data_IF_371955639405
#
_entry.id   IF_371955639405
#
_cell.length_a   1.000
_cell.length_b   1.000
_cell.length_c   1.000
_cell.angle_alpha   90.00
_cell.angle_beta   90.00
_cell.angle_gamma   90.00
#
_symmetry.space_group_name_H-M   'P 1'
#
loop_
_entity.id
_entity.type
_entity.pdbx_description
1 polymer ?
#
# COMPACT_ATOMS: atom_id res chain seq x y z
N UNK A 1 -8.20 16.70 22.68
CA UNK A 1 -7.14 17.43 23.71
C UNK A 1 -5.86 16.58 23.13
N UNK A 2 -5.81 15.36 23.55
CA UNK A 2 -4.66 14.62 23.36
C UNK A 2 -4.33 14.12 21.66
N UNK A 3 -5.01 14.25 20.63
CA UNK A 3 -4.43 14.18 19.46
C UNK A 3 -3.76 15.43 18.86
N UNK A 4 -4.09 16.70 19.03
CA UNK A 4 -3.83 17.80 18.94
C UNK A 4 -2.03 18.30 18.97
N UNK A 5 -1.81 17.46 20.34
CA UNK A 5 -0.23 17.58 21.18
C UNK A 5 0.28 16.59 20.66
N UNK A 6 -0.02 15.40 19.87
CA UNK A 6 0.35 14.31 18.87
C UNK A 6 0.42 14.26 17.67
N UNK A 7 -0.12 15.51 16.59
CA UNK A 7 0.34 16.12 15.74
C UNK A 7 1.38 16.90 15.73
N UNK A 8 1.07 17.60 16.35
CA UNK A 8 2.03 18.92 16.61
C UNK A 8 3.77 18.11 16.98
N UNK A 9 3.83 16.99 17.65
CA UNK A 9 4.81 16.53 18.36
C UNK A 9 5.59 15.47 16.72
N UNK A 10 4.53 14.52 16.46
CA UNK A 10 4.34 14.30 14.66
C UNK A 10 5.36 15.23 13.91
N UNK A 11 4.58 16.39 13.59
CA UNK A 11 5.08 17.48 12.33
C UNK A 11 6.34 17.71 13.09
N UNK A 12 6.43 18.32 14.23
CA UNK A 12 7.86 18.74 15.18
C UNK A 12 9.37 17.60 15.13
N UNK A 13 8.48 16.25 15.24
CA UNK A 13 9.77 15.28 15.13
C UNK A 13 10.32 14.62 13.32
N UNK A 14 9.00 15.00 12.89
CA UNK A 14 9.46 14.38 11.32
C UNK A 14 10.16 15.92 10.57
N UNK A 15 10.43 16.65 11.12
CA UNK A 15 11.62 17.95 9.81
C UNK A 15 12.40 16.68 9.74
N UNK A 16 12.40 16.44 8.47
CA UNK A 16 14.25 16.04 7.87
C UNK A 16 13.53 16.71 6.63
N UNK A 17 14.44 16.98 5.40
CA UNK A 17 14.21 17.40 4.37
C UNK A 17 14.08 16.51 2.83
N UNK A 18 14.31 15.03 3.24
CA UNK A 18 14.77 14.47 2.42
C UNK A 18 13.28 13.22 2.50
N UNK A 19 12.85 12.54 1.35
CA UNK A 19 11.33 11.75 2.01
C UNK A 19 11.93 10.60 2.81
N UNK A 20 12.77 10.06 2.79
CA UNK A 20 13.44 8.63 2.91
C UNK A 20 13.96 9.38 4.93
N UNK A 21 14.28 10.37 5.11
CA UNK A 21 14.35 10.49 6.42
C UNK A 21 13.31 10.39 7.20
N UNK A 22 12.24 11.04 6.86
CA UNK A 22 10.57 11.05 6.78
C UNK A 22 9.79 9.49 7.28
N UNK A 23 9.90 8.95 6.11
CA UNK A 23 10.05 7.99 6.47
C UNK A 23 10.26 6.54 7.56
N UNK A 24 11.59 7.14 7.57
CA UNK A 24 12.29 6.37 9.05
C UNK A 24 12.53 6.85 10.16
N UNK A 25 11.78 8.36 10.07
CA UNK A 25 11.33 8.66 11.64
C UNK A 25 9.96 8.37 11.95
N UNK A 26 9.11 8.61 11.20
CA UNK A 26 7.66 7.61 10.72
C UNK A 26 7.23 6.13 11.44
N UNK A 27 8.39 5.45 11.01
CA UNK A 27 8.59 4.02 11.78
C UNK A 27 8.80 3.80 13.08
N UNK A 28 9.72 4.55 13.90
CA UNK A 28 10.02 5.08 14.70
C UNK A 28 9.17 5.50 15.71
N UNK A 29 8.59 6.33 15.37
CA UNK A 29 6.99 7.24 16.09
C UNK A 29 6.14 6.23 16.44
N UNK A 30 5.95 5.69 15.36
CA UNK A 30 4.56 4.68 14.88
C UNK A 30 5.02 3.24 16.30
N UNK A 31 6.21 2.92 16.69
CA UNK A 31 6.57 2.22 17.47
C UNK A 31 5.98 2.22 19.00
N UNK A 32 6.16 4.21 19.27
CA UNK A 32 5.88 4.44 20.62
C UNK A 32 4.78 5.00 20.82
N UNK A 33 3.72 5.40 19.61
CA UNK A 33 2.40 5.71 18.88
C UNK A 33 1.40 4.98 20.34
N UNK A 34 0.52 5.84 21.04
CA UNK A 34 -0.58 5.26 21.42
C UNK A 34 -0.92 4.08 20.13
N UNK A 35 -1.82 3.18 20.76
CA UNK A 35 -2.95 1.97 19.42
C UNK A 35 -4.11 3.00 18.96
N UNK A 36 -4.21 3.71 20.05
CA UNK A 36 -5.40 4.56 18.97
C UNK A 36 -5.15 5.63 17.81
N UNK A 37 -3.69 5.86 17.66
CA UNK A 37 -3.16 6.67 16.75
C UNK A 37 -2.07 5.69 15.49
N UNK A 38 -2.18 4.26 16.14
CA UNK A 38 -1.58 3.52 15.25
C UNK A 38 -2.29 3.26 13.88
N UNK A 39 -3.82 3.43 13.51
CA UNK A 39 -4.22 2.68 12.26
C UNK A 39 -3.45 4.04 11.59
N UNK A 40 -3.81 5.16 11.75
CA UNK A 40 -3.27 6.24 11.09
C UNK A 40 -2.52 6.61 10.70
N UNK A 41 -1.46 6.06 11.50
CA UNK A 41 0.47 6.62 11.40
C UNK A 41 0.72 5.32 10.47
N UNK A 42 0.04 4.16 10.39
CA UNK A 42 0.32 3.38 9.65
C UNK A 42 0.18 3.63 8.26
N UNK A 43 -1.43 4.33 8.25
CA UNK A 43 -1.62 4.79 6.62
C UNK A 43 -1.04 5.55 6.00
N UNK A 44 -0.72 6.38 6.86
CA UNK A 44 0.29 8.16 6.55
C UNK A 44 1.30 7.12 6.14
N UNK A 45 2.47 6.18 6.65
CA UNK A 45 3.32 5.19 6.48
C UNK A 45 2.92 4.78 4.75
N UNK A 46 2.23 4.29 4.92
CA UNK A 46 1.58 3.55 3.76
C UNK A 46 1.78 4.54 2.21
N UNK A 47 0.92 5.67 2.59
CA UNK A 47 1.00 6.78 1.56
C UNK A 47 2.45 7.32 1.56
N UNK A 48 3.48 7.24 2.82
CA UNK A 48 4.49 8.08 2.15
C UNK A 48 5.62 7.25 1.38
N UNK A 49 5.57 5.76 1.90
CA UNK A 49 6.20 4.93 0.56
C UNK A 49 5.80 5.21 -0.65
N UNK A 50 4.53 5.23 -1.10
CA UNK A 50 3.68 5.10 -2.08
C UNK A 50 4.30 6.37 -2.81
N UNK A 51 4.27 7.70 -2.41
CA UNK A 51 4.69 8.57 -2.57
C UNK A 51 6.34 8.66 -3.27
N UNK A 52 7.44 8.19 -1.94
CA UNK A 52 8.22 7.68 -2.62
C UNK A 52 8.62 7.33 -3.74
N UNK A 53 7.93 5.71 -4.22
CA UNK A 53 7.78 4.78 -5.18
C UNK A 53 7.47 5.97 -6.48
N UNK A 54 6.42 6.32 -5.90
CA UNK A 54 5.99 7.59 -7.63
C UNK A 54 7.09 8.41 -8.18
N UNK A 55 7.81 9.33 -6.72
CA UNK A 55 8.80 10.02 -7.31
C UNK A 55 9.57 9.20 -7.89
N UNK A 56 9.93 8.18 -7.49
CA UNK A 56 11.40 6.89 -8.05
C UNK A 56 10.86 6.08 -8.76
N UNK A 57 10.27 6.23 -9.44
CA UNK A 57 9.38 5.46 -10.38
C UNK A 57 10.32 4.69 -11.40
N UNK A 58 10.88 5.32 -12.16
CA UNK A 58 12.23 5.09 -12.57
C UNK A 58 13.59 4.39 -12.39
N UNK A 59 13.35 4.26 -10.99
CA UNK A 59 14.76 3.72 -10.52
C UNK A 59 14.15 2.48 -10.46
N UNK A 60 13.32 2.37 -9.83
CA UNK A 60 12.64 0.61 -9.15
C UNK A 60 12.40 0.10 -10.89
N UNK A 61 11.89 0.84 -11.93
CA UNK A 61 11.45 -0.03 -13.29
C UNK A 61 13.50 -0.69 -13.87
N UNK A 62 14.57 0.45 -13.00
CA UNK A 62 15.72 0.01 -13.77
C UNK A 62 15.97 -1.26 -12.84
N UNK A 63 15.47 -1.90 -12.06
CA UNK A 63 16.13 -2.59 -10.95
C UNK A 63 15.68 -4.03 -11.27
N UNK A 64 16.74 -4.99 -11.21
CA UNK A 64 16.49 -6.50 -11.61
C UNK A 64 16.48 -6.73 -9.81
N UNK A 65 15.50 -7.79 -9.83
CA UNK A 65 15.13 -8.26 -8.32
C UNK A 65 16.66 -9.05 -8.33
N UNK A 66 17.35 -8.24 -7.08
CA UNK A 66 18.64 -8.80 -6.79
C UNK A 66 18.36 -9.66 -5.47
N UNK A 67 18.26 -11.06 -5.49
CA UNK A 67 18.76 -12.31 -4.35
C UNK A 67 19.24 -11.96 -3.24
N UNK A 68 19.54 -10.77 -3.36
CA UNK A 68 20.20 -10.65 -2.16
C UNK A 68 19.50 -9.50 -1.05
N UNK A 69 19.65 -10.51 0.17
CA UNK A 69 18.23 -9.98 1.21
C UNK A 69 18.14 -8.69 1.43
N UNK A 70 17.43 -7.01 1.13
CA UNK A 70 17.72 -6.34 1.38
C UNK A 70 17.79 -6.03 3.25
N UNK A 71 18.32 -4.84 2.88
CA UNK A 71 18.64 -4.68 4.80
C UNK A 71 17.07 -3.61 4.98
N UNK A 72 17.35 -2.91 6.28
CA UNK A 72 16.34 -2.06 6.97
C UNK A 72 16.28 -1.10 5.59
N UNK A 73 17.55 -0.53 5.35
CA UNK A 73 17.29 0.32 3.78
C UNK A 73 16.10 0.17 2.80
N UNK A 74 14.98 0.71 3.03
CA UNK A 74 13.82 0.46 2.24
C UNK A 74 14.55 1.07 0.87
N UNK A 75 15.52 2.07 0.55
CA UNK A 75 15.71 2.55 -0.54
C UNK A 75 16.69 1.79 -1.48
N UNK A 76 17.17 0.53 -0.92
CA UNK A 76 17.54 -0.39 -1.68
C UNK A 76 16.84 -1.79 -2.13
N UNK A 77 15.41 -1.78 -1.58
CA UNK A 77 14.18 -2.35 -1.94
C UNK A 77 13.80 -2.74 -3.58
N UNK A 78 13.52 -3.57 -3.69
CA UNK A 78 12.88 -4.16 -5.20
C UNK A 78 11.30 -3.64 -5.00
N UNK A 79 10.66 -3.77 -6.38
CA UNK A 79 9.13 -3.23 -6.32
C UNK A 79 8.19 -4.09 -5.57
N UNK A 80 8.23 -5.26 -5.67
CA UNK A 80 7.38 -6.45 -4.78
C UNK A 80 7.20 -6.03 -3.63
N UNK A 81 8.88 -6.14 -2.71
CA UNK A 81 9.24 -5.60 -1.63
C UNK A 81 8.49 -4.72 -0.85
N UNK A 82 8.74 -3.57 -1.67
CA UNK A 82 7.84 -2.08 -1.56
C UNK A 82 6.55 -2.15 -1.20
N UNK A 83 6.01 -3.24 -1.98
CA UNK A 83 4.75 -2.82 -2.55
C UNK A 83 4.00 -4.00 -1.24
N UNK A 84 4.61 -4.87 -0.70
CA UNK A 84 4.11 -6.10 0.56
C UNK A 84 4.15 -5.05 1.94
N UNK A 85 5.40 -4.30 1.49
CA UNK A 85 5.54 -3.18 3.25
C UNK A 85 4.23 -2.46 2.99
N UNK A 86 3.70 -1.45 2.16
CA UNK A 86 2.32 -0.86 1.69
C UNK A 86 1.39 -1.54 2.26
N UNK A 87 0.96 -3.02 1.69
CA UNK A 87 -0.05 -3.93 1.91
C UNK A 87 0.15 -3.87 3.27
N UNK A 88 1.28 -4.42 3.55
CA UNK A 88 1.18 -5.02 5.41
C UNK A 88 0.68 -3.68 6.25
N UNK A 89 1.04 -2.18 6.00
CA UNK A 89 0.41 -1.41 6.71
C UNK A 89 -0.69 -0.74 6.55
N UNK A 90 -1.55 -1.17 5.58
CA UNK A 90 -2.71 -0.94 5.22
C UNK A 90 -3.46 -1.73 5.22
N UNK A 91 -3.28 -3.08 5.95
CA UNK A 91 -3.91 -4.58 6.44
C UNK A 91 -3.93 -4.05 7.54
N UNK A 92 -2.50 -3.32 8.61
CA UNK A 92 -2.44 -3.61 9.56
C UNK A 92 -3.17 -2.44 10.35
N UNK A 93 -3.28 -1.05 9.52
CA UNK A 93 -4.43 -0.24 9.84
C UNK A 93 -6.01 -0.56 9.97
N UNK A 94 -6.52 -1.32 9.13
CA UNK A 94 -7.55 -1.97 8.91
C UNK A 94 -7.73 -3.13 10.29
N UNK A 95 -7.49 -3.51 10.75
CA UNK A 95 -7.79 -4.32 11.54
C UNK A 95 -8.28 -4.05 12.94
N UNK A 96 -8.33 -2.40 13.13
CA UNK A 96 -9.01 -2.10 14.26
C UNK A 96 -10.42 -1.35 13.47
N UNK A 97 -11.29 -2.25 12.62
CA UNK A 97 -12.23 -2.03 12.26
C UNK A 97 -13.63 -1.42 12.84
N UNK A 98 -13.77 -2.06 13.73
CA UNK A 98 -14.34 -1.28 15.00
C UNK A 98 -15.04 -0.27 15.44
N UNK A 99 -12.99 0.28 15.77
CA UNK A 99 -12.75 1.27 16.26
C UNK A 99 -12.50 2.95 15.08
N UNK A 100 -12.38 2.61 13.81
CA UNK A 100 -11.86 3.29 13.12
C UNK A 100 -13.53 3.37 12.45
N UNK A 101 -14.38 2.40 12.20
CA UNK A 101 -16.06 2.73 11.80
C UNK A 101 -16.71 3.63 12.91
N UNK A 102 -16.35 3.53 14.38
CA UNK A 102 -16.90 4.30 15.13
C UNK A 102 -16.10 5.90 15.29
N UNK A 103 -15.08 6.12 14.48
CA UNK A 103 -14.43 7.31 14.80
C UNK A 103 -14.70 8.10 13.45
N UNK A 104 -15.08 9.76 13.84
CA UNK A 104 -15.89 10.01 13.02
C UNK A 104 -14.39 10.77 12.40
N UNK A 105 -14.10 10.85 11.06
CA UNK A 105 -13.19 11.64 10.28
C UNK A 105 -12.53 13.03 10.61
N UNK A 106 -14.13 13.96 10.59
CA UNK A 106 -13.69 15.41 12.30
C UNK A 106 -13.39 15.32 13.20
N UNK A 107 -12.66 14.44 13.29
CA UNK A 107 -12.02 13.91 14.83
C UNK A 107 -10.28 14.41 14.74
N UNK A 108 -10.11 14.57 13.06
CA UNK A 108 -9.05 14.63 12.48
C UNK A 108 -8.73 15.23 12.07
N UNK A 109 -9.90 16.23 11.68
CA UNK A 109 -9.42 17.79 10.77
C UNK A 109 -8.19 18.33 11.09
N UNK A 110 -7.73 18.68 11.91
CA UNK A 110 -6.56 19.55 12.10
C UNK A 110 -4.91 18.23 11.38
N UNK A 111 -5.21 16.93 11.80
CA UNK A 111 -4.59 16.15 10.64
C UNK A 111 -4.61 15.71 9.78
N UNK A 112 -5.45 15.76 9.12
CA UNK A 112 -5.65 15.47 7.31
C UNK A 112 -6.11 16.30 6.81
N UNK A 113 -5.49 16.67 5.76
CA UNK A 113 -5.80 17.68 4.62
C UNK A 113 -6.91 17.22 4.29
N UNK A 114 -7.65 18.33 4.25
CA UNK A 114 -8.82 18.18 3.91
C UNK A 114 -9.03 18.13 1.88
N UNK A 115 -9.69 16.63 1.77
CA UNK A 115 -10.08 16.55 0.07
C UNK A 115 -10.70 17.44 -0.26
N UNK A 116 -11.33 16.66 -1.87
CA UNK A 116 -12.29 17.51 -2.29
C UNK A 116 -13.92 17.00 -2.35
N UNK A 117 -13.28 16.20 -1.36
CA UNK A 117 -15.19 15.20 -1.60
C UNK A 117 -15.63 15.93 -0.05
N UNK A 118 -16.73 16.24 0.04
CA UNK A 118 -17.60 16.48 1.27
C UNK A 118 -17.53 14.89 2.38
N UNK A 119 -16.85 15.46 3.72
CA UNK A 119 -17.15 14.23 4.64
C UNK A 119 -18.22 13.64 5.01
N UNK A 120 -19.30 13.86 4.33
CA UNK A 120 -20.88 13.22 4.15
C UNK A 120 -20.85 11.86 3.39
N UNK A 121 -19.69 11.64 2.27
CA UNK A 121 -19.15 10.72 1.45
C UNK A 121 -18.29 9.18 2.39
N UNK A 122 -17.36 10.10 2.75
CA UNK A 122 -16.60 9.10 3.60
C UNK A 122 -16.64 9.50 5.04
N UNK A 123 -17.56 9.42 5.93
CA UNK A 123 -17.50 9.89 7.30
C UNK A 123 -16.65 8.89 8.18
N UNK A 124 -15.92 8.67 8.57
CA UNK A 124 -15.46 7.71 9.43
C UNK A 124 -13.77 7.48 8.76
N UNK A 125 -13.12 6.89 9.74
CA UNK A 125 -11.37 7.20 9.49
C UNK A 125 -11.21 5.55 8.64
N UNK A 126 -12.53 4.94 8.95
CA UNK A 126 -12.49 3.32 8.11
C UNK A 126 -12.81 3.67 6.56
N UNK A 127 -13.28 4.43 6.54
CA UNK A 127 -13.73 5.21 4.64
C UNK A 127 -12.58 5.58 3.74
N UNK A 128 -11.82 6.25 5.09
CA UNK A 128 -10.82 7.53 4.36
C UNK A 128 -9.70 5.96 4.54
N UNK A 129 -9.07 5.28 5.45
CA UNK A 129 -8.01 4.46 5.20
C UNK A 129 -8.58 3.37 3.93
N UNK A 130 -9.37 3.02 4.28
CA UNK A 130 -10.57 1.88 2.98
C UNK A 130 -9.96 2.76 1.51
N UNK A 131 -10.51 3.81 1.17
CA UNK A 131 -9.74 4.81 0.24
C UNK A 131 -8.92 4.99 0.05
N UNK A 132 -7.58 5.16 0.61
CA UNK A 132 -6.54 5.04 0.26
C UNK A 132 -5.68 3.80 0.08
N UNK A 133 -5.93 2.68 0.84
CA UNK A 133 -5.99 1.45 0.42
C UNK A 133 -6.50 0.95 -0.90
N UNK A 134 -7.47 1.14 -1.48
CA UNK A 134 -8.34 0.86 -2.60
C UNK A 134 -7.76 1.90 -4.12
N UNK A 135 -7.17 3.12 -3.42
CA UNK A 135 -6.11 3.28 -5.08
C UNK A 135 -5.06 3.27 -4.92
N UNK A 136 -4.59 2.74 -3.59
CA UNK A 136 -3.44 2.09 -3.80
C UNK A 136 -3.34 0.58 -4.68
N UNK A 137 -4.39 -0.28 -4.15
CA UNK A 137 -4.64 -1.76 -5.07
C UNK A 137 -5.41 -1.56 -6.72
N UNK A 138 -6.26 -0.23 -7.04
CA UNK A 138 -6.86 0.02 -7.72
C UNK A 138 -5.62 0.63 -8.94
N UNK A 139 -4.35 1.01 -8.53
CA UNK A 139 -3.32 1.29 -9.21
C UNK A 139 -2.65 0.25 -10.55
N UNK A 140 -2.04 1.10 -11.50
CA UNK A 140 -2.06 -0.09 -12.42
C UNK A 140 -0.58 -0.48 -12.29
N UNK A 141 0.78 0.18 -11.58
CA UNK A 141 1.60 -0.02 -10.81
C UNK A 141 1.24 -1.70 -10.34
N UNK A 142 0.12 -1.96 -9.81
CA UNK A 142 0.23 -3.64 -9.11
C UNK A 142 0.40 -4.45 -9.74
N UNK A 143 0.05 -4.84 -11.24
CA UNK A 143 0.40 -5.44 -12.40
C UNK A 143 1.59 -5.41 -12.65
N UNK A 144 2.69 -4.39 -12.67
CA UNK A 144 4.11 -4.62 -12.79
C UNK A 144 4.85 -5.08 -11.37
N UNK A 145 4.08 -5.15 -9.99
CA UNK A 145 4.84 -6.02 -9.29
C UNK A 145 4.76 -7.31 -8.84
N UNK A 146 3.72 -7.66 -9.55
CA UNK A 146 3.57 -9.47 -9.94
C UNK A 146 4.92 -9.95 -10.41
N UNK A 147 4.47 -11.27 -9.54
CA UNK A 147 5.63 -12.65 -10.08
C UNK A 147 5.60 -12.56 -11.14
N UNK A 148 6.58 -12.36 -12.66
CA UNK A 148 6.51 -12.75 -13.71
C UNK A 148 5.80 -14.27 -14.04
N UNK A 149 5.45 -15.28 -13.11
CA UNK A 149 5.45 -16.85 -12.85
C UNK A 149 3.70 -16.21 -12.65
N UNK A 150 3.17 -15.20 -12.30
CA UNK A 150 2.04 -15.12 -11.69
C UNK A 150 0.79 -15.46 -13.06
N UNK A 151 0.41 -16.58 -12.37
CA UNK A 151 -0.94 -17.20 -13.31
C UNK A 151 -2.13 -16.26 -13.82
N UNK A 152 -1.71 -15.83 -15.03
CA UNK A 152 -2.62 -15.05 -16.23
C UNK A 152 -3.58 -16.52 -17.00
N UNK A 153 -4.78 -15.72 -16.48
CA UNK A 153 -5.76 -16.29 -18.05
C UNK A 153 -5.64 -15.55 -18.98
N UNK A 154 -5.58 -16.29 -20.28
CA UNK A 154 -5.49 -16.15 -21.92
C UNK A 154 -6.94 -16.32 -21.77
N UNK A 155 -7.26 -14.52 -22.45
CA UNK A 155 -8.43 -14.69 -23.61
C UNK A 155 -8.73 -16.08 -23.97
N UNK A 156 -7.53 -16.97 -24.91
CA UNK A 156 -7.82 -17.90 -25.89
C UNK A 156 -7.64 -19.06 -24.67
N UNK A 157 -7.65 -18.58 -23.35
CA UNK A 157 -8.18 -19.70 -22.40
C UNK A 157 -9.01 -20.82 -22.76
N UNK A 158 -9.35 -22.44 -22.46
CA UNK A 158 -9.89 -23.19 -22.77
C UNK A 158 -11.29 -23.00 -21.13
N UNK A 159 -10.47 -22.44 -20.62
CA UNK A 159 -11.29 -21.71 -19.66
C UNK A 159 -13.11 -20.75 -19.34
N UNK A 160 -12.81 -20.42 -20.83
CA UNK A 160 -14.01 -20.08 -21.23
C UNK A 160 -15.34 -20.97 -22.47
N UNK A 161 -14.18 -21.90 -22.85
CA UNK A 161 -14.96 -22.83 -24.04
C UNK A 161 -16.27 -23.63 -22.95
N UNK A 162 -16.76 -24.56 -23.95
CA UNK A 162 -18.14 -25.46 -23.58
C UNK A 162 -17.18 -26.46 -22.62
N UNK A 163 -18.57 -26.64 -21.70
CA UNK A 163 -18.09 -27.35 -20.56
C UNK A 163 -17.39 -28.75 -21.04
N UNK A 164 -17.82 -28.94 -21.83
CA UNK A 164 -16.36 -30.20 -22.44
C UNK A 164 -15.02 -29.89 -22.14
N UNK A 165 -14.41 -29.20 -22.88
CA UNK A 165 -13.34 -28.37 -22.60
C UNK A 165 -12.75 -28.00 -21.64
N UNK A 166 -13.72 -27.34 -20.90
CA UNK A 166 -13.40 -26.81 -19.39
C UNK A 166 -13.04 -27.69 -18.61
N UNK A 167 -14.14 -28.73 -18.43
CA UNK A 167 -13.72 -30.29 -17.67
C UNK A 167 -12.17 -30.89 -17.85
N UNK A 168 -12.16 -30.62 -19.13
CA UNK A 168 -10.61 -31.33 -19.71
C UNK A 168 -9.37 -30.25 -19.12
N UNK A 169 -9.66 -29.24 -18.61
CA UNK A 169 -8.64 -28.20 -18.45
C UNK A 169 -7.96 -28.32 -17.25
N UNK A 170 -6.72 -28.00 -17.03
CA UNK A 170 -5.69 -28.31 -15.24
C UNK A 170 -5.65 -26.83 -15.19
N UNK A 171 -6.00 -26.20 -14.24
CA UNK A 171 -5.63 -24.99 -13.92
C UNK A 171 -4.55 -24.77 -13.66
N UNK A 172 -3.39 -24.34 -13.69
CA UNK A 172 -1.89 -24.36 -13.89
C UNK A 172 -1.05 -25.00 -14.58
N UNK A 173 -1.88 -25.30 -15.77
CA UNK A 173 -0.63 -25.20 -16.91
C UNK A 173 -0.62 -24.47 -17.39
N UNK A 174 -0.48 -23.06 -17.40
CA UNK A 174 0.23 -21.78 -18.34
C UNK A 174 1.66 -22.22 -19.24
N UNK A 175 1.19 -23.14 -20.07
CA UNK A 175 2.61 -22.76 -21.16
C UNK A 175 3.18 -21.32 -20.62
N UNK A 176 4.47 -21.75 -20.41
CA UNK A 176 4.95 -20.63 -20.16
C UNK A 176 5.40 -19.98 -21.77
N UNK A 177 4.69 -18.92 -21.61
CA UNK A 177 5.02 -18.29 -22.97
C UNK A 177 6.43 -18.58 -23.36
N UNK A 178 6.80 -19.27 -24.46
CA UNK A 178 8.05 -19.08 -24.64
C UNK A 178 8.24 -18.25 -25.85
N UNK A 179 9.19 -17.44 -25.94
CA UNK A 179 9.43 -15.92 -26.81
C UNK A 179 9.44 -16.61 -27.82
N UNK A 180 9.01 -16.59 -29.07
CA UNK A 180 9.01 -16.91 -30.43
C UNK A 180 10.16 -16.03 -30.88
N UNK A 181 11.74 -16.31 -31.51
CA UNK A 181 12.27 -16.00 -32.56
C UNK A 181 11.99 -15.34 -33.46
#
# INVERSE_FOLDING_TARGET
>A
MKAIGQKIALEGNLQGNQPEEKITRLEAEIAQAPSEMAPLLETLLAEWYWHYFQQNRWRFMQRTTTGVPPGNDFTTWDLPRLFERIDQLFQKALRAGPLLKATPISAWDDLLPKGSMPDRYRPTLYDFIAHEALAFYASGEQAAARPEDAFEVSADSPIFDPAEKFLAWQAGAAEASQPEL
#
